data_IF_561583501636
#
_entry.id   IF_561583501636
#
_cell.length_a   1.000
_cell.length_b   1.000
_cell.length_c   1.000
_cell.angle_alpha   90.00
_cell.angle_beta   90.00
_cell.angle_gamma   90.00
#
_symmetry.space_group_name_H-M   'P 1'
#
loop_
_entity.id
_entity.type
_entity.pdbx_description
1 polymer ?
#
# COMPACT_ATOMS: atom_id res chain seq x y z
N UNK A 1 14.11 12.42 -17.06
CA UNK A 1 12.54 12.68 -16.14
C UNK A 1 12.41 11.50 -15.14
N UNK A 2 12.77 11.28 -13.68
CA UNK A 2 12.81 10.22 -13.24
C UNK A 2 11.40 9.21 -13.63
N UNK A 3 11.83 8.46 -14.15
CA UNK A 3 10.53 7.33 -15.08
C UNK A 3 10.36 6.58 -13.02
N UNK A 4 10.27 6.64 -12.32
CA UNK A 4 9.90 5.66 -11.07
C UNK A 4 9.27 6.91 -10.10
N UNK A 5 8.47 6.86 -9.62
CA UNK A 5 8.18 7.18 -7.97
C UNK A 5 7.30 6.41 -6.84
N UNK A 6 8.00 6.23 -5.98
CA UNK A 6 7.26 5.24 -5.34
C UNK A 6 6.90 6.37 -3.83
N UNK A 7 5.79 6.34 -3.20
CA UNK A 7 5.23 7.66 -2.31
C UNK A 7 5.12 6.66 -0.55
N UNK A 8 6.28 6.66 0.00
CA UNK A 8 5.69 5.96 1.53
C UNK A 8 4.94 7.14 2.35
N UNK A 9 3.86 6.55 3.08
CA UNK A 9 2.64 6.48 3.47
C UNK A 9 3.00 7.00 4.60
N UNK A 10 3.15 8.16 5.81
CA UNK A 10 2.91 8.36 7.12
C UNK A 10 2.25 9.13 7.74
N UNK A 11 1.66 8.62 8.82
CA UNK A 11 0.75 9.23 9.45
C UNK A 11 1.24 9.80 10.94
N UNK A 12 2.51 9.29 11.21
CA UNK A 12 3.12 9.33 12.45
C UNK A 12 4.65 9.59 12.65
N UNK A 13 5.39 9.96 13.35
CA UNK A 13 7.21 10.16 13.29
C UNK A 13 7.52 8.64 13.13
N UNK A 14 8.33 8.33 12.32
CA UNK A 14 9.04 7.16 11.91
C UNK A 14 9.98 7.35 11.81
N UNK A 15 10.88 6.78 11.11
CA UNK A 15 12.44 6.53 10.36
C UNK A 15 12.22 7.10 9.03
N UNK A 16 12.79 7.67 8.00
CA UNK A 16 12.08 8.29 6.79
C UNK A 16 13.15 7.61 6.48
N UNK A 17 12.37 6.82 5.14
CA UNK A 17 13.30 6.52 3.85
C UNK A 17 12.98 7.13 2.83
N UNK A 18 14.05 7.17 2.24
CA UNK A 18 14.45 8.94 0.72
C UNK A 18 15.34 8.33 0.07
N UNK A 19 15.06 8.25 -1.29
CA UNK A 19 16.35 8.13 -2.37
C UNK A 19 15.44 9.33 -3.35
N UNK A 20 16.25 8.74 -4.36
CA UNK A 20 15.68 9.61 -5.88
C UNK A 20 14.49 9.04 -5.95
N UNK A 21 14.08 7.65 -6.33
CA UNK A 21 12.50 6.97 -6.30
C UNK A 21 12.18 7.01 -4.95
N UNK A 22 12.29 6.90 -3.52
CA UNK A 22 11.42 6.86 -2.37
C UNK A 22 11.20 8.06 -2.03
N UNK A 23 9.62 8.23 -1.95
CA UNK A 23 9.26 9.78 -1.53
C UNK A 23 8.61 10.04 -0.64
N UNK A 24 9.28 10.07 0.83
CA UNK A 24 8.07 10.02 2.31
C UNK A 24 6.97 10.89 1.81
N UNK A 25 6.12 10.85 2.25
CA UNK A 25 4.53 11.12 2.04
C UNK A 25 3.88 11.58 2.96
N UNK A 26 3.23 12.69 3.84
CA UNK A 26 2.68 12.51 5.15
C UNK A 26 1.08 13.02 4.23
N UNK A 27 0.30 11.89 5.15
CA UNK A 27 -1.20 11.70 5.03
C UNK A 27 -2.28 12.01 6.28
N UNK A 28 -3.39 12.61 5.72
CA UNK A 28 -4.15 13.45 6.46
C UNK A 28 -3.81 14.88 7.28
N UNK A 29 -3.04 15.34 6.31
CA UNK A 29 -2.30 16.63 7.05
C UNK A 29 -3.16 17.81 6.67
N UNK A 30 -4.24 17.61 6.72
CA UNK A 30 -5.35 19.03 7.01
C UNK A 30 -5.78 18.72 8.24
N UNK A 31 -5.85 17.61 8.97
CA UNK A 31 -6.58 17.52 10.59
C UNK A 31 -5.33 17.05 11.11
N UNK A 32 -4.01 17.15 10.57
CA UNK A 32 -2.75 16.94 11.67
C UNK A 32 -2.14 17.73 12.64
N UNK A 33 -1.89 17.74 14.03
CA UNK A 33 -1.78 18.62 14.72
C UNK A 33 -0.06 19.03 14.41
N UNK A 34 0.29 18.48 13.36
CA UNK A 34 1.92 19.04 12.96
C UNK A 34 2.25 18.48 11.72
N UNK A 35 3.15 19.26 10.82
CA UNK A 35 3.53 18.98 9.45
C UNK A 35 4.97 18.34 9.68
N UNK A 36 4.88 17.57 9.24
CA UNK A 36 6.29 16.44 9.33
C UNK A 36 7.45 17.57 8.36
N UNK A 37 8.43 18.24 9.11
CA UNK A 37 9.08 18.59 7.66
C UNK A 37 10.16 17.64 6.55
N UNK A 38 10.35 17.89 5.38
CA UNK A 38 10.78 16.97 4.75
C UNK A 38 10.68 16.01 3.70
N UNK A 39 8.97 15.87 4.34
CA UNK A 39 7.51 15.48 3.35
C UNK A 39 7.08 16.24 2.74
N UNK A 40 6.68 15.18 1.68
CA UNK A 40 5.59 15.66 1.08
C UNK A 40 4.17 15.91 1.51
N UNK A 41 2.86 16.81 1.35
CA UNK A 41 1.95 17.03 2.27
C UNK A 41 0.97 16.61 1.41
N UNK A 42 -0.11 15.79 1.85
CA UNK A 42 -1.34 15.53 1.20
C UNK A 42 -2.77 16.37 1.11
N UNK A 43 -2.38 17.51 1.61
CA UNK A 43 -3.35 18.61 1.96
C UNK A 43 -3.16 19.76 0.84
N UNK A 44 -1.86 19.75 -0.40
CA UNK A 44 -1.94 20.49 -1.00
C UNK A 44 -2.52 20.79 -2.35
N UNK A 45 -3.63 21.75 -2.63
CA UNK A 45 -4.11 21.23 -4.12
C UNK A 45 -5.05 20.45 -4.40
N UNK A 46 -5.63 19.99 -5.35
CA UNK A 46 -6.68 18.55 -4.87
C UNK A 46 -6.69 17.85 -4.31
N UNK A 47 -7.30 17.19 -2.73
CA UNK A 47 -7.09 16.47 -1.95
C UNK A 47 -8.08 16.09 -1.42
N UNK A 48 -8.30 15.13 -0.63
CA UNK A 48 -9.06 14.53 0.46
C UNK A 48 -8.28 14.17 1.94
N UNK A 49 -7.30 15.15 2.34
CA UNK A 49 -6.39 14.98 3.51
C UNK A 49 -7.43 15.03 4.60
N UNK A 50 -8.48 16.08 4.66
CA UNK A 50 -9.64 16.10 5.71
C UNK A 50 -10.42 14.54 5.96
N UNK A 51 -10.15 14.16 5.03
CA UNK A 51 -11.17 12.73 4.94
C UNK A 51 -9.92 11.33 5.77
N UNK A 52 -8.96 11.57 5.97
CA UNK A 52 -7.99 10.87 6.43
C UNK A 52 -8.14 9.42 7.17
N UNK A 53 -9.29 9.65 8.30
CA UNK A 53 -9.84 9.18 8.86
C UNK A 53 -10.89 8.09 8.35
N UNK A 54 -11.02 8.13 7.21
CA UNK A 54 -12.13 7.27 6.16
C UNK A 54 -10.86 6.62 5.30
N UNK A 55 -10.33 7.08 4.52
CA UNK A 55 -9.51 6.87 3.48
C UNK A 55 -8.20 6.05 3.96
N UNK A 56 -7.45 6.58 5.12
CA UNK A 56 -6.21 6.00 5.06
C UNK A 56 -5.04 6.70 4.32
N UNK A 57 -4.34 5.60 4.11
CA UNK A 57 -3.29 5.88 2.94
C UNK A 57 -3.58 5.78 1.38
N UNK A 58 -5.16 6.51 1.64
CA UNK A 58 -6.03 6.64 -0.10
C UNK A 58 -6.01 7.89 -0.43
N UNK A 59 -5.80 8.58 0.72
CA UNK A 59 -5.70 10.07 0.42
C UNK A 59 -4.45 10.48 -0.17
N UNK A 60 -3.20 9.68 -0.01
CA UNK A 60 -1.94 10.03 -0.37
C UNK A 60 -2.42 9.65 -1.82
N UNK A 61 -2.79 8.60 -2.48
CA UNK A 61 -2.84 8.13 -3.48
C UNK A 61 -3.66 9.08 -3.99
N UNK A 62 -4.99 9.31 -3.40
CA UNK A 62 -6.08 10.27 -4.46
C UNK A 62 -5.20 11.44 -4.86
N UNK A 63 -4.09 12.23 -3.46
CA UNK A 63 -3.47 12.99 -4.10
C UNK A 63 -2.57 13.38 -4.73
N UNK A 64 -1.18 12.19 -5.02
CA UNK A 64 -0.78 11.83 -6.02
C UNK A 64 -1.72 11.86 -7.56
N UNK A 65 -2.73 11.09 -7.66
CA UNK A 65 -3.55 11.18 -8.89
C UNK A 65 -3.58 12.30 -9.11
N UNK A 66 -4.56 12.78 -8.12
CA UNK A 66 -5.20 14.33 -8.90
C UNK A 66 -3.37 15.50 -8.74
N UNK A 67 -2.54 15.06 -8.54
CA UNK A 67 -1.62 16.57 -8.42
C UNK A 67 -0.28 15.78 -9.60
N UNK A 68 -0.63 14.82 -10.39
CA UNK A 68 0.41 14.12 -11.15
C UNK A 68 1.43 15.04 -11.47
N UNK A 69 0.97 16.12 -12.44
CA UNK A 69 1.92 16.88 -13.21
C UNK A 69 2.69 17.40 -11.68
N UNK A 70 2.49 17.70 -10.55
CA UNK A 70 3.60 18.39 -9.34
C UNK A 70 4.55 17.23 -9.38
N UNK A 71 4.24 15.56 -9.24
CA UNK A 71 5.37 14.73 -9.00
C UNK A 71 6.02 14.24 -10.24
N UNK A 72 5.83 15.14 -10.96
CA UNK A 72 6.63 15.05 -12.30
C UNK A 72 6.26 14.46 -13.26
N UNK A 73 5.66 13.55 -13.24
CA UNK A 73 4.76 12.75 -14.43
C UNK A 73 5.40 11.07 -14.61
N UNK A 74 5.77 10.80 -13.90
CA UNK A 74 6.79 9.59 -13.85
C UNK A 74 5.79 8.22 -14.47
N UNK A 75 6.98 7.69 -15.08
CA UNK A 75 6.38 5.97 -15.57
C UNK A 75 5.98 5.42 -15.10
N UNK A 76 5.97 5.34 -13.92
CA UNK A 76 5.70 4.83 -12.62
C UNK A 76 5.39 5.28 -11.33
N UNK A 77 4.04 4.62 -11.28
CA UNK A 77 3.88 5.02 -9.32
C UNK A 77 3.52 3.61 -8.30
N UNK A 78 4.55 4.13 -7.67
CA UNK A 78 4.33 2.99 -6.25
C UNK A 78 3.71 3.43 -5.28
N UNK A 79 3.16 2.72 -3.97
CA UNK A 79 2.86 3.43 -2.82
C UNK A 79 3.46 1.93 -1.53
N UNK A 80 4.20 2.51 -0.71
CA UNK A 80 4.38 1.56 0.47
C UNK A 80 3.86 2.66 1.39
N UNK A 81 4.09 1.46 2.61
CA UNK A 81 3.45 2.36 3.72
C UNK A 81 4.85 2.22 5.11
N UNK A 82 4.45 3.49 5.58
CA UNK A 82 6.24 3.55 6.90
C UNK A 82 6.53 2.11 7.73
N UNK A 83 5.74 1.31 7.58
CA UNK A 83 5.92 0.06 8.19
C UNK A 83 5.80 -1.10 7.40
N UNK A 84 5.83 -1.15 6.26
CA UNK A 84 5.60 -2.38 5.25
C UNK A 84 6.27 -1.85 3.82
N UNK A 85 7.22 -2.64 3.44
CA UNK A 85 8.13 -2.17 2.33
C UNK A 85 7.96 -3.49 1.31
N UNK A 86 8.09 -3.50 -0.09
CA UNK A 86 8.32 -4.07 -1.01
C UNK A 86 10.13 -4.80 -0.35
N UNK A 87 10.12 -6.03 -0.99
CA UNK A 87 11.58 -6.45 -1.19
C UNK A 87 12.03 -6.83 -1.98
N UNK A 88 12.42 -5.90 -2.75
CA UNK A 88 12.89 -5.90 -4.88
C UNK A 88 14.21 -6.23 -5.21
N UNK A 89 14.95 -7.23 -4.20
CA UNK A 89 16.14 -7.87 -4.70
C UNK A 89 15.75 -9.65 -3.97
N UNK A 90 13.91 -9.57 -3.81
CA UNK A 90 13.73 -11.21 -3.28
C UNK A 90 14.05 -11.39 -2.35
N UNK A 91 14.91 -11.11 -1.21
CA UNK A 91 14.82 -11.21 0.16
C UNK A 91 13.83 -12.00 0.63
N UNK A 92 14.37 -13.03 1.45
CA UNK A 92 13.01 -14.23 2.10
C UNK A 92 13.26 -13.65 3.65
N UNK A 93 13.96 -12.86 4.39
CA UNK A 93 13.96 -12.53 5.38
C UNK A 93 14.71 -13.79 6.54
N UNK A 94 14.50 -13.74 8.12
CA UNK A 94 14.62 -14.85 8.44
C UNK A 94 13.09 -15.43 8.98
N UNK A 95 13.43 -16.80 7.95
CA UNK A 95 12.15 -17.39 8.43
C UNK A 95 11.82 -17.72 9.99
N UNK A 96 12.80 -17.49 10.96
CA UNK A 96 12.51 -18.14 12.25
C UNK A 96 11.50 -16.16 13.17
N UNK A 97 11.61 -15.53 12.28
CA UNK A 97 10.80 -14.56 12.51
C UNK A 97 9.43 -13.96 11.95
N UNK A 98 8.93 -15.24 11.17
CA UNK A 98 8.07 -14.98 10.33
C UNK A 98 6.65 -15.41 11.05
N UNK A 99 5.61 -14.40 11.18
CA UNK A 99 4.53 -14.43 12.97
C UNK A 99 3.16 -15.34 11.92
N UNK A 100 3.55 -14.98 10.60
CA UNK A 100 2.57 -15.80 9.61
C UNK A 100 3.01 -17.21 8.80
N UNK A 101 3.03 -18.20 9.31
CA UNK A 101 3.33 -19.59 8.72
C UNK A 101 2.74 -19.37 7.54
N UNK A 102 3.79 -19.49 6.36
CA UNK A 102 3.54 -19.65 5.01
C UNK A 102 2.99 -18.00 4.25
N UNK A 103 3.15 -17.27 5.26
CA UNK A 103 3.16 -16.18 4.42
C UNK A 103 4.69 -15.04 4.18
N UNK A 104 4.50 -13.98 3.02
CA UNK A 104 5.77 -13.58 2.20
C UNK A 104 5.83 -12.43 3.26
N UNK A 105 5.80 -12.25 4.56
CA UNK A 105 5.49 -10.98 5.15
C UNK A 105 6.22 -11.29 6.16
N UNK A 106 7.90 -10.54 6.38
CA UNK A 106 8.79 -10.44 7.28
C UNK A 106 8.48 -9.38 8.56
N UNK A 107 9.00 -9.47 9.37
CA UNK A 107 9.26 -8.47 10.17
C UNK A 107 10.46 -8.30 10.49
N UNK A 108 10.86 -6.89 10.48
CA UNK A 108 11.98 -6.27 10.88
C UNK A 108 12.07 -5.02 12.52
N UNK A 109 13.18 -5.66 13.12
CA UNK A 109 12.81 -4.70 14.34
C UNK A 109 13.53 -3.23 14.03
N UNK A 110 14.79 -3.38 13.49
CA UNK A 110 15.41 -2.31 13.03
C UNK A 110 15.28 -2.06 11.37
N UNK A 111 15.41 -0.44 11.23
CA UNK A 111 16.20 0.27 9.55
C UNK A 111 17.57 0.57 9.78
N UNK A 112 18.36 -0.64 9.48
CA UNK A 112 19.49 -0.88 8.71
C UNK A 112 20.06 -0.45 7.42
N UNK A 113 21.28 -0.18 7.08
CA UNK A 113 21.98 0.26 6.13
C UNK A 113 21.36 -1.23 5.31
N UNK A 114 21.92 -2.35 6.03
CA UNK A 114 21.53 -3.37 5.44
C UNK A 114 20.17 -3.53 4.71
N UNK A 115 19.62 -3.52 5.89
CA UNK A 115 17.81 -3.38 5.14
C UNK A 115 17.42 -2.07 4.27
N UNK A 116 18.08 -1.23 4.19
CA UNK A 116 17.52 -0.14 3.11
C UNK A 116 18.57 -0.88 1.54
N UNK A 117 19.55 -1.73 1.42
CA UNK A 117 20.06 -2.25 0.65
C UNK A 117 19.00 -3.32 -0.16
N UNK A 118 18.00 -3.18 0.55
CA UNK A 118 16.96 -4.53 -0.13
C UNK A 118 15.98 -3.63 -1.14
N UNK A 119 15.71 -2.64 -1.10
CA UNK A 119 14.68 -0.98 -0.87
C UNK A 119 15.50 -0.10 -2.15
N UNK A 120 16.97 -0.74 -2.57
CA UNK A 120 17.36 0.12 -3.29
C UNK A 120 16.88 0.38 -5.02
N UNK A 121 17.68 2.01 -5.00
CA UNK A 121 16.75 2.69 -6.68
C UNK A 121 17.31 1.63 -7.54
N UNK A 122 18.38 0.62 -7.24
CA UNK A 122 18.80 -0.27 -8.47
C UNK A 122 17.95 -1.47 -8.61
N UNK A 123 17.52 -2.14 -7.37
CA UNK A 123 16.86 -3.21 -7.62
C UNK A 123 15.53 -2.57 -7.78
N UNK A 124 14.95 -1.81 -7.62
CA UNK A 124 13.38 -1.27 -7.74
C UNK A 124 13.61 -0.71 -9.26
N UNK A 125 14.61 -0.37 -10.16
CA UNK A 125 14.84 -0.43 -11.75
C UNK A 125 14.89 -1.42 -12.30
N UNK A 126 15.68 -2.71 -11.67
CA UNK A 126 16.14 -3.71 -12.22
C UNK A 126 14.51 -4.58 -12.36
N UNK A 127 14.02 -4.46 -11.23
CA UNK A 127 12.66 -5.32 -11.41
C UNK A 127 11.53 -4.95 -12.28
N UNK A 128 11.60 -3.43 -12.68
CA UNK A 128 10.70 -2.72 -13.80
C UNK A 128 11.36 -3.40 -15.26
N UNK A 129 12.17 -3.23 -15.09
CA UNK A 129 13.21 -3.86 -16.58
C UNK A 129 11.73 -4.93 -16.89
N UNK A 130 10.92 -5.83 -16.63
CA UNK A 130 10.85 -7.04 -16.98
C UNK A 130 9.40 -6.95 -16.63
N UNK A 131 8.53 -6.15 -15.94
CA UNK A 131 7.68 -6.20 -15.85
C UNK A 131 6.57 -4.92 -15.97
N UNK A 132 5.57 -4.67 -16.07
CA UNK A 132 5.02 -3.90 -16.20
C UNK A 132 3.98 -3.30 -14.60
N UNK A 133 4.21 -4.17 -13.95
CA UNK A 133 3.20 -3.75 -12.03
C UNK A 133 4.19 -4.96 -11.42
N UNK A 134 4.30 -4.43 -10.44
CA UNK A 134 4.71 -5.24 -8.98
C UNK A 134 3.61 -4.64 -7.84
N UNK A 135 3.48 -5.88 -7.56
CA UNK A 135 2.30 -6.85 -6.56
C UNK A 135 2.70 -7.39 -5.62
N UNK A 136 1.92 -7.56 -4.46
CA UNK A 136 2.66 -8.18 -3.31
C UNK A 136 2.29 -9.63 -3.62
N UNK A 137 3.07 -10.76 -3.06
CA UNK A 137 2.61 -11.89 -3.59
C UNK A 137 0.91 -12.98 -2.71
N UNK A 138 0.58 -13.35 -3.55
CA UNK A 138 -1.17 -13.27 -2.90
C UNK A 138 -1.09 -14.48 -1.59
N UNK A 139 -1.90 -13.36 -0.45
CA UNK A 139 -2.31 -14.43 0.96
C UNK A 139 -3.72 -14.91 0.70
N UNK A 140 -3.55 -16.07 1.54
CA UNK A 140 -4.72 -16.68 1.48
C UNK A 140 -5.07 -16.80 2.85
N UNK A 141 -6.34 -16.40 2.88
CA UNK A 141 -7.02 -15.53 4.32
C UNK A 141 -7.69 -17.15 5.09
N UNK A 142 -7.63 -18.53 4.21
CA UNK A 142 -7.55 -19.76 5.04
C UNK A 142 -6.54 -19.64 6.12
N UNK A 143 -5.17 -19.17 6.07
CA UNK A 143 -4.29 -19.08 7.21
C UNK A 143 -5.35 -18.07 8.60
N UNK A 144 -5.94 -17.06 8.45
CA UNK A 144 -6.51 -16.34 9.28
C UNK A 144 -7.99 -17.24 9.64
N UNK A 145 -8.36 -18.65 9.57
CA UNK A 145 -9.50 -19.04 9.56
C UNK A 145 -10.70 -18.48 9.27
N UNK A 146 -10.88 -18.30 8.05
CA UNK A 146 -11.55 -17.42 7.42
C UNK A 146 -11.87 -18.25 5.96
N UNK A 147 -12.79 -18.30 5.44
CA UNK A 147 -13.38 -19.21 4.28
C UNK A 147 -13.32 -18.87 3.13
N UNK A 148 -13.40 -17.00 3.00
CA UNK A 148 -13.49 -16.17 2.28
C UNK A 148 -12.77 -14.64 2.92
N UNK A 149 -12.69 -13.51 1.79
CA UNK A 149 -12.66 -12.91 1.48
C UNK A 149 -13.05 -11.66 2.66
N UNK A 150 -14.48 -11.85 2.11
CA UNK A 150 -15.97 -11.14 2.81
C UNK A 150 -15.84 -11.64 4.06
N UNK A 151 -15.90 -13.15 5.05
CA UNK A 151 -15.32 -13.58 6.13
C UNK A 151 -14.54 -12.95 7.11
N UNK A 152 -13.16 -12.99 6.12
CA UNK A 152 -12.18 -12.39 7.05
C UNK A 152 -12.22 -10.60 7.40
N UNK A 153 -12.54 -10.18 6.50
CA UNK A 153 -13.49 -8.81 6.79
C UNK A 153 -14.42 -8.58 7.92
N UNK A 154 -15.27 -9.52 7.93
CA UNK A 154 -16.76 -9.57 8.94
C UNK A 154 -16.19 -9.91 10.48
N UNK A 155 -14.62 -10.11 10.86
CA UNK A 155 -14.05 -10.09 12.01
C UNK A 155 -13.60 -9.16 12.67
N UNK A 156 -13.09 -8.36 11.59
CA UNK A 156 -12.22 -6.93 12.05
C UNK A 156 -13.27 -6.09 12.83
N UNK A 157 -13.23 -6.04 14.36
CA UNK A 157 -14.18 -5.00 15.06
C UNK A 157 -14.57 -3.79 14.75
N UNK A 158 -13.85 -2.96 14.06
CA UNK A 158 -14.07 -1.74 13.20
C UNK A 158 -14.38 -1.96 11.96
N UNK A 159 -14.88 -3.07 11.33
CA UNK A 159 -14.93 -2.89 10.13
C UNK A 159 -16.73 -3.56 10.23
N UNK A 160 -17.55 -3.05 9.74
CA UNK A 160 -19.01 -3.33 9.37
C UNK A 160 -19.19 -3.86 8.02
N UNK A 161 -19.64 -5.10 8.07
CA UNK A 161 -19.52 -6.06 6.01
C UNK A 161 -20.19 -5.53 5.83
N UNK A 162 -21.24 -4.66 5.86
CA UNK A 162 -22.43 -4.15 4.62
C UNK A 162 -21.43 -3.13 4.20
N UNK A 163 -20.64 -2.62 4.31
CA UNK A 163 -19.47 -1.59 3.70
C UNK A 163 -18.71 -2.52 2.50
N UNK A 164 -18.24 -4.03 3.04
CA UNK A 164 -18.14 -4.24 1.77
C UNK A 164 -18.91 -4.66 0.53
N UNK A 165 -20.21 -5.41 0.96
CA UNK A 165 -21.20 -5.76 0.11
C UNK A 165 -21.63 -4.15 -0.63
N UNK A 166 -21.65 -3.25 -0.09
CA UNK A 166 -21.70 -1.92 -0.95
C UNK A 166 -20.80 -1.66 -2.17
N UNK A 167 -19.49 -1.80 -1.38
CA UNK A 167 -18.11 -1.95 -2.27
C UNK A 167 -18.47 -3.17 -3.49
N UNK A 168 -18.70 -4.19 -3.10
CA UNK A 168 -18.58 -5.28 -4.15
C UNK A 168 -19.94 -4.91 -5.20
N UNK A 169 -20.90 -4.60 -4.63
CA UNK A 169 -22.51 -3.82 -5.66
C UNK A 169 -21.36 -3.06 -6.69
N UNK A 170 -21.00 -1.65 -6.02
CA UNK A 170 -21.09 -0.19 -6.62
C UNK A 170 -19.81 -0.88 -7.94
N UNK A 171 -18.75 -1.64 -7.40
CA UNK A 171 -17.87 -1.91 -8.60
C UNK A 171 -18.12 -3.09 -9.71
N UNK A 172 -19.29 -3.69 -9.41
CA UNK A 172 -19.62 -4.94 -10.77
C UNK A 172 -20.95 -3.48 -11.31
N UNK A 173 -21.12 -2.50 -10.67
CA UNK A 173 -22.18 -1.26 -11.43
C UNK A 173 -21.51 -0.64 -12.40
N UNK A 174 -20.31 -0.32 -11.80
CA UNK A 174 -19.14 0.65 -12.40
C UNK A 174 -18.66 0.07 -13.74
N UNK A 175 -17.78 -0.69 -13.15
CA UNK A 175 -17.44 -1.57 -13.64
C UNK A 175 -17.74 -3.17 -14.70
N UNK A 176 -18.88 -3.04 -15.18
CA UNK A 176 -19.39 -4.29 -15.42
C UNK A 176 -18.56 -5.16 -15.95
N UNK A 177 -17.56 -4.86 -16.83
CA UNK A 177 -16.53 -5.98 -17.70
C UNK A 177 -15.49 -6.77 -16.57
N UNK A 178 -15.24 -6.05 -15.57
CA UNK A 178 -14.72 -6.62 -14.70
C UNK A 178 -15.53 -7.51 -13.46
N UNK A 179 -16.88 -7.95 -13.78
CA UNK A 179 -17.73 -8.01 -13.23
C UNK A 179 -17.19 -9.41 -12.31
N UNK A 180 -16.81 -10.77 -13.57
CA UNK A 180 -16.36 -12.09 -12.94
C UNK A 180 -15.40 -11.94 -12.10
N UNK A 181 -14.49 -11.32 -12.23
CA UNK A 181 -13.16 -11.03 -11.54
C UNK A 181 -13.31 -10.06 -10.27
N UNK A 182 -14.54 -9.74 -10.05
CA UNK A 182 -15.13 -9.39 -8.77
C UNK A 182 -15.51 -9.80 -7.75
N UNK A 183 -16.59 -11.02 -8.67
CA UNK A 183 -17.04 -11.84 -8.38
C UNK A 183 -16.05 -13.11 -7.21
N UNK A 184 -14.57 -13.66 -8.03
CA UNK A 184 -13.37 -14.36 -7.83
C UNK A 184 -12.99 -13.11 -6.72
N UNK A 185 -13.15 -11.97 -6.25
CA UNK A 185 -12.77 -11.74 -5.18
C UNK A 185 -13.85 -11.86 -4.03
N UNK A 186 -14.82 -11.31 -4.27
CA UNK A 186 -16.28 -11.42 -3.74
C UNK A 186 -16.06 -12.96 -2.82
N UNK A 187 -16.02 -14.09 -3.59
CA UNK A 187 -16.22 -15.45 -3.01
C UNK A 187 -14.96 -16.25 -2.62
N UNK A 188 -14.03 -15.47 -3.04
CA UNK A 188 -12.25 -15.79 -3.08
C UNK A 188 -11.57 -15.93 -1.75
N UNK A 189 -10.86 -16.86 -1.29
CA UNK A 189 -9.69 -16.88 -0.28
C UNK A 189 -8.59 -16.08 -0.43
N UNK A 190 -8.02 -15.98 -1.91
CA UNK A 190 -6.92 -15.32 -1.39
C UNK A 190 -6.90 -14.03 -2.07
N UNK A 191 -6.37 -13.12 -1.25
CA UNK A 191 -6.28 -11.65 -1.68
C UNK A 191 -4.29 -11.18 -1.32
N UNK A 192 -4.05 -10.23 -2.59
CA UNK A 192 -3.15 -9.31 -2.39
C UNK A 192 -3.09 -8.85 -1.00
N UNK A 193 -2.30 -8.53 -0.23
CA UNK A 193 -2.50 -8.16 1.31
C UNK A 193 -2.43 -6.60 0.99
N UNK A 194 -3.63 -5.96 1.30
CA UNK A 194 -3.12 -4.61 0.87
C UNK A 194 -2.46 -3.89 2.17
N UNK A 195 -1.14 -2.98 1.51
CA UNK A 195 -0.87 -2.35 2.22
C UNK A 195 -1.22 -1.23 3.35
N UNK A 196 -2.51 -0.93 2.87
CA UNK A 196 -3.41 -0.21 3.74
C UNK A 196 -4.37 -1.22 4.74
N UNK A 197 -4.20 -0.77 5.84
CA UNK A 197 -4.10 -1.77 7.23
C UNK A 197 -4.27 -3.18 7.07
N UNK A 198 -3.86 -3.87 8.21
CA UNK A 198 -4.61 -4.87 9.15
C UNK A 198 -4.45 -3.84 10.55
#
# INVERSE_FOLDING_TARGET
MEKVKIFISYHDEHYRIKSNILTPIQTGCANAPRLFKGMQHDNEGENISDRNDKYCELSAQYWVWKNYNKVGNPEYVGFMHYRRHFMFDGWQGNPDWCWLPKGNVYFVTNITSGYLSHISDEHIKQQLENCDCIVLKPYNVRHLHSKNIRMQYSKLPEQDVHIFDVFIKTAKSLYPEYRDDITKIEKGSVQYLSLIHI
#
